data_IF_623337810896
#
_entry.id   IF_623337810896
#
_cell.length_a   1.000
_cell.length_b   1.000
_cell.length_c   1.000
_cell.angle_alpha   90.00
_cell.angle_beta   90.00
_cell.angle_gamma   90.00
#
_symmetry.space_group_name_H-M   'P 1'
#
loop_
_entity.id
_entity.type
_entity.pdbx_description
1 polymer ?
#
# COMPACT_ATOMS: atom_id res chain seq x y z
N UNK A 1 4.71 22.69 10.77
CA UNK A 1 4.54 21.55 10.41
C UNK A 1 5.64 21.07 9.45
N UNK A 2 6.75 20.26 9.35
CA UNK A 2 7.68 20.27 8.35
C UNK A 2 6.59 19.64 7.25
N UNK A 3 6.44 19.57 5.90
CA UNK A 3 6.00 18.69 5.06
C UNK A 3 7.02 17.53 5.25
N UNK A 4 6.08 16.07 5.02
CA UNK A 4 6.36 14.94 4.71
C UNK A 4 5.69 14.07 3.36
N UNK A 5 6.39 14.15 2.31
CA UNK A 5 6.17 13.96 0.91
C UNK A 5 7.43 12.74 1.11
N UNK A 6 7.55 11.56 0.91
CA UNK A 6 8.67 10.78 1.35
C UNK A 6 8.94 9.67 0.32
N UNK A 7 10.27 9.40 0.09
CA UNK A 7 10.50 8.12 -1.01
C UNK A 7 11.31 7.27 -0.05
N UNK A 8 10.31 6.21 0.08
CA UNK A 8 10.33 4.59 0.30
C UNK A 8 11.23 3.92 -0.75
N UNK A 9 12.21 4.01 -0.78
CA UNK A 9 13.38 3.33 -1.76
C UNK A 9 14.99 3.05 -1.29
N UNK A 10 15.24 1.76 -1.83
CA UNK A 10 16.46 1.02 -1.47
C UNK A 10 17.50 1.85 -2.55
N UNK A 11 18.15 2.80 -2.09
CA UNK A 11 19.34 3.80 -2.94
C UNK A 11 20.28 2.63 -2.72
N UNK A 12 21.12 2.05 -3.72
CA UNK A 12 22.58 1.36 -3.87
C UNK A 12 22.88 1.87 -4.81
N UNK A 13 23.43 3.16 -4.81
CA UNK A 13 24.67 3.36 -5.73
C UNK A 13 25.70 3.33 -5.61
N UNK A 14 26.11 2.34 -7.18
CA UNK A 14 27.64 1.39 -6.91
C UNK A 14 28.25 1.93 -8.37
N UNK A 15 28.79 2.95 -9.18
CA UNK A 15 29.36 2.63 -10.54
C UNK A 15 30.25 1.99 -10.51
N UNK A 16 29.59 0.66 -11.23
CA UNK A 16 30.81 -0.15 -12.29
C UNK A 16 29.57 -0.36 -13.33
N UNK A 17 29.92 -0.87 -14.74
CA UNK A 17 29.03 -1.01 -15.61
C UNK A 17 29.26 -3.02 -16.24
N UNK A 18 27.99 -3.63 -14.61
CA UNK A 18 28.16 -4.55 -14.79
C UNK A 18 26.79 -5.05 -13.94
N UNK A 19 25.92 -5.49 -14.09
CA UNK A 19 24.97 -6.73 -13.42
C UNK A 19 23.95 -5.68 -13.28
N UNK A 20 22.72 -6.35 -13.42
CA UNK A 20 21.12 -5.91 -13.11
C UNK A 20 21.16 -5.73 -11.81
N UNK A 21 20.54 -4.22 -11.10
CA UNK A 21 20.08 -4.10 -10.03
C UNK A 21 18.78 -3.83 -9.91
N UNK A 22 17.73 -4.15 -8.93
CA UNK A 22 16.29 -4.01 -8.79
C UNK A 22 16.19 -2.77 -8.27
N UNK A 23 16.16 -1.80 -9.01
CA UNK A 23 15.45 -0.63 -8.61
C UNK A 23 14.21 -0.33 -8.07
N UNK A 24 13.89 -0.42 -6.77
CA UNK A 24 12.37 -0.75 -5.67
C UNK A 24 12.20 0.83 -5.18
N UNK A 25 11.57 1.59 -5.99
CA UNK A 25 10.90 3.10 -5.71
C UNK A 25 9.47 3.20 -5.48
N UNK A 26 8.90 3.74 -4.11
CA UNK A 26 7.81 4.03 -4.05
C UNK A 26 7.64 5.33 -3.70
N UNK A 27 7.11 6.40 -4.23
CA UNK A 27 6.73 7.54 -3.95
C UNK A 27 5.26 7.84 -2.91
N UNK A 28 5.42 8.26 -1.77
CA UNK A 28 3.58 8.35 -1.05
C UNK A 28 3.44 9.87 -0.85
N UNK A 29 2.36 10.07 -1.21
CA UNK A 29 1.63 11.27 -0.77
C UNK A 29 1.08 11.44 0.34
N UNK A 30 1.92 12.08 1.26
CA UNK A 30 1.18 12.44 2.61
C UNK A 30 1.56 13.59 2.99
N UNK A 31 1.26 14.61 2.26
CA UNK A 31 1.57 16.12 2.53
C UNK A 31 0.19 16.82 2.48
N UNK A 32 0.48 18.26 2.71
CA UNK A 32 -0.66 18.69 2.64
C UNK A 32 -1.11 18.98 1.01
N UNK A 33 -2.70 19.07 1.12
CA UNK A 33 -3.34 19.13 -0.61
C UNK A 33 -2.40 20.07 -1.07
N UNK A 34 -2.07 21.59 -0.78
CA UNK A 34 -1.45 22.27 -1.85
C UNK A 34 -0.85 23.61 -0.74
N UNK A 35 -0.37 24.85 -1.77
CA UNK A 35 -0.03 25.67 -0.62
C UNK A 35 -0.95 26.98 -1.70
N UNK A 36 -1.12 27.94 -0.46
CA UNK A 36 -2.02 29.18 -1.32
C UNK A 36 -3.38 28.93 -1.43
N UNK A 37 -3.87 29.20 -2.21
CA UNK A 37 -5.03 28.76 -2.80
C UNK A 37 -5.45 27.49 -3.21
N UNK A 38 -4.10 26.23 -3.43
CA UNK A 38 -4.12 25.13 -3.82
C UNK A 38 -4.83 25.04 -5.35
N UNK A 39 -4.50 26.16 -5.92
CA UNK A 39 -5.36 25.88 -7.94
C UNK A 39 -4.61 24.70 -8.22
N UNK A 40 -3.41 24.41 -7.89
CA UNK A 40 -2.54 23.55 -8.39
C UNK A 40 -2.34 22.31 -8.10
N UNK A 41 -3.34 21.96 -6.78
CA UNK A 41 -3.61 20.76 -6.22
C UNK A 41 -4.42 19.87 -7.21
N UNK A 42 -4.26 18.50 -6.73
CA UNK A 42 -5.47 17.79 -6.58
C UNK A 42 -5.68 16.92 -5.59
N UNK A 43 -6.85 15.76 -5.95
CA UNK A 43 -7.43 15.30 -4.36
C UNK A 43 -6.59 14.00 -4.34
N UNK A 44 -5.66 14.16 -4.51
CA UNK A 44 -4.59 12.73 -4.46
C UNK A 44 -3.82 12.37 -3.11
N UNK A 45 -4.63 12.85 -1.67
CA UNK A 45 -4.17 13.02 -0.52
C UNK A 45 -4.22 11.13 -0.91
N UNK A 46 -3.05 10.39 0.04
CA UNK A 46 -2.43 9.49 0.03
C UNK A 46 -2.12 8.33 -1.32
N UNK A 47 -2.03 8.92 -2.31
CA UNK A 47 -1.70 8.51 -3.46
C UNK A 47 -0.54 8.32 -3.42
N UNK A 48 0.24 6.89 -4.34
CA UNK A 48 1.30 6.44 -4.74
C UNK A 48 1.67 6.60 -6.00
N UNK A 49 3.29 6.56 -6.19
CA UNK A 49 3.64 6.12 -7.65
C UNK A 49 5.14 4.98 -7.36
N UNK A 50 4.44 4.26 -8.25
CA UNK A 50 5.57 2.86 -7.76
C UNK A 50 6.36 2.86 -9.20
N UNK A 51 8.09 2.70 -9.23
CA UNK A 51 8.95 2.16 -9.53
C UNK A 51 9.52 1.31 -9.31
N UNK A 52 9.53 0.07 -10.30
CA UNK A 52 10.46 -1.53 -9.68
C UNK A 52 11.45 -1.44 -11.35
N UNK A 53 12.41 -2.09 -11.39
CA UNK A 53 12.83 -3.12 -12.02
C UNK A 53 13.45 -1.67 -13.40
N UNK A 54 13.80 -0.66 -13.45
CA UNK A 54 13.76 0.44 -13.96
C UNK A 54 12.96 1.22 -14.52
N UNK A 55 11.44 0.98 -14.78
CA UNK A 55 10.14 1.17 -14.77
C UNK A 55 9.50 2.09 -13.97
N UNK A 56 8.52 3.04 -14.35
CA UNK A 56 7.85 3.33 -13.44
C UNK A 56 6.41 2.52 -14.02
N UNK A 57 5.76 1.88 -13.20
CA UNK A 57 4.66 0.96 -13.49
C UNK A 57 3.01 1.77 -13.10
N UNK A 58 3.00 1.72 -11.87
CA UNK A 58 1.87 2.81 -11.37
C UNK A 58 2.09 4.05 -11.21
N UNK A 59 1.60 5.01 -11.95
CA UNK A 59 2.20 6.60 -12.32
C UNK A 59 0.36 7.66 -12.05
N UNK A 60 0.98 8.43 -11.89
CA UNK A 60 -0.14 9.69 -11.15
C UNK A 60 -0.43 9.94 -12.97
N UNK A 61 -1.51 10.74 -13.24
CA UNK A 61 -2.13 11.12 -14.31
C UNK A 61 -1.47 12.41 -15.16
N UNK A 62 -0.87 13.15 -14.13
CA UNK A 62 -0.80 14.18 -14.49
C UNK A 62 -1.55 15.06 -14.82
N UNK A 63 -0.96 16.16 -15.13
CA UNK A 63 -2.32 17.76 -15.42
C UNK A 63 -3.13 17.69 -16.31
N UNK A 64 -2.48 17.07 -17.31
CA UNK A 64 -3.03 17.70 -18.45
C UNK A 64 -3.21 19.06 -19.18
N UNK A 65 -4.34 19.76 -18.47
CA UNK A 65 -4.49 20.88 -18.97
C UNK A 65 -5.19 21.50 -17.81
N UNK A 66 -4.57 23.01 -17.71
CA UNK A 66 -5.18 24.31 -16.86
C UNK A 66 -6.48 24.97 -17.01
N UNK A 67 -6.90 25.19 -18.88
CA UNK A 67 -7.78 26.02 -18.87
C UNK A 67 -8.38 25.31 -20.67
N UNK A 68 -8.07 24.39 -20.52
CA UNK A 68 -8.86 23.84 -22.16
C UNK A 68 -9.99 22.90 -21.38
N UNK A 69 -10.46 21.49 -21.59
CA UNK A 69 -11.76 21.48 -20.79
C UNK A 69 -12.14 21.24 -19.65
N UNK A 70 -13.10 21.89 -19.44
CA UNK A 70 -13.28 21.79 -17.88
C UNK A 70 -13.32 20.06 -17.25
N UNK A 71 -14.14 19.48 -18.21
CA UNK A 71 -14.53 18.15 -17.73
C UNK A 71 -12.99 17.10 -17.45
N UNK A 72 -12.41 17.33 -18.72
CA UNK A 72 -10.68 16.93 -18.24
C UNK A 72 -10.11 17.53 -17.09
N UNK A 73 -10.36 18.52 -16.80
CA UNK A 73 -9.24 19.12 -16.10
C UNK A 73 -9.94 18.87 -14.94
N UNK A 74 -11.03 18.83 -14.37
CA UNK A 74 -11.44 18.17 -12.70
C UNK A 74 -11.66 16.75 -12.96
N UNK A 75 -11.10 15.78 -13.91
CA UNK A 75 -10.89 14.42 -14.21
C UNK A 75 -9.78 13.89 -13.61
N UNK A 76 -8.73 15.01 -14.26
CA UNK A 76 -7.88 14.51 -13.83
C UNK A 76 -7.08 15.07 -12.40
N UNK A 77 -8.15 15.66 -11.68
CA UNK A 77 -7.62 16.72 -10.18
C UNK A 77 -8.58 15.74 -9.36
N UNK A 78 -9.44 14.43 -9.61
CA UNK A 78 -10.25 14.12 -8.99
C UNK A 78 -9.33 12.57 -8.34
N UNK A 79 -9.86 11.94 -7.12
CA UNK A 79 -9.10 11.30 -6.23
C UNK A 79 -9.41 9.59 -6.98
N UNK A 80 -10.45 9.57 -8.00
CA UNK A 80 -10.39 8.63 -8.87
C UNK A 80 -9.47 8.47 -9.68
N UNK A 81 -8.54 9.70 -10.48
CA UNK A 81 -7.51 9.42 -11.06
C UNK A 81 -6.43 9.07 -10.51
N UNK A 82 -6.09 9.26 -9.21
CA UNK A 82 -4.61 8.96 -8.20
C UNK A 82 -4.50 7.41 -7.60
N UNK A 83 -3.45 6.86 -7.51
CA UNK A 83 -3.51 5.24 -6.88
C UNK A 83 -3.73 5.43 -5.47
N UNK A 84 -5.03 5.74 -4.96
CA UNK A 84 -5.81 5.86 -3.92
C UNK A 84 -7.16 5.54 -3.64
N UNK A 85 -7.99 5.40 -2.27
CA UNK A 85 -9.09 4.97 -2.21
C UNK A 85 -10.44 5.81 -2.22
N UNK A 86 -10.85 5.72 -2.98
CA UNK A 86 -12.62 6.40 -3.66
C UNK A 86 -13.64 5.83 -2.16
N UNK A 87 -14.45 6.86 -1.46
CA UNK A 87 -15.64 6.36 -1.04
C UNK A 87 -16.78 6.59 -1.61
N UNK A 88 -17.67 5.91 -2.18
CA UNK A 88 -19.05 6.22 -2.73
C UNK A 88 -18.74 6.89 -4.27
N UNK A 89 -17.61 6.77 -4.87
CA UNK A 89 -17.08 7.25 -5.74
C UNK A 89 -16.81 8.23 -5.94
N UNK A 90 -16.53 9.52 -4.95
CA UNK A 90 -16.22 10.65 -4.47
C UNK A 90 -14.73 10.76 -4.30
N UNK A 91 -14.29 12.23 -4.67
CA UNK A 91 -12.89 12.49 -4.53
C UNK A 91 -13.02 12.95 -2.93
N UNK A 92 -11.60 12.83 -2.01
CA UNK A 92 -11.31 13.12 -0.95
C UNK A 92 -11.12 15.25 -0.84
N UNK A 93 -10.95 15.77 -1.98
CA UNK A 93 -11.38 16.91 -1.99
C UNK A 93 -12.17 17.17 -3.37
N UNK A 94 -13.15 18.32 -3.03
CA UNK A 94 -14.09 18.78 -3.98
C UNK A 94 -13.60 19.92 -4.80
N UNK A 95 -13.45 19.68 -6.49
CA UNK A 95 -12.95 20.83 -6.86
C UNK A 95 -14.06 22.26 -6.98
N UNK A 96 -13.82 23.38 -7.07
CA UNK A 96 -14.64 24.58 -7.90
C UNK A 96 -14.50 25.34 -8.67
N UNK A 97 -14.01 24.74 -10.10
CA UNK A 97 -13.66 25.24 -11.27
C UNK A 97 -11.78 25.22 -10.73
N UNK A 98 -11.15 25.59 -12.63
CA UNK A 98 -9.90 24.82 -12.45
C UNK A 98 -8.51 25.36 -11.61
N UNK A 99 -8.75 26.68 -10.45
CA UNK A 99 -7.45 26.75 -9.52
C UNK A 99 -8.67 27.03 -8.08
N UNK A 100 -9.53 26.35 -8.01
CA UNK A 100 -10.33 26.72 -6.36
C UNK A 100 -11.04 25.12 -6.11
N UNK A 101 -10.92 25.06 -5.07
CA UNK A 101 -11.76 23.85 -4.27
C UNK A 101 -12.91 24.44 -3.46
N UNK A 102 -14.12 23.43 -3.51
CA UNK A 102 -14.90 23.61 -2.45
C UNK A 102 -15.06 23.07 -1.03
N UNK A 103 -14.38 21.78 -1.01
CA UNK A 103 -13.76 21.39 -0.14
C UNK A 103 -12.19 21.13 -0.22
N UNK A 104 -11.43 20.89 0.97
CA UNK A 104 -9.85 20.18 1.03
C UNK A 104 -9.89 19.35 2.24
N UNK A 105 -9.39 18.43 1.33
CA UNK A 105 -8.74 17.56 2.67
C UNK A 105 -8.22 17.87 3.47
N UNK A 106 -7.72 17.47 4.70
CA UNK A 106 -6.28 18.21 5.79
C UNK A 106 -5.53 16.28 6.00
N UNK A 107 -4.27 16.42 5.05
CA UNK A 107 -4.11 14.91 5.61
C UNK A 107 -2.66 15.55 6.53
N UNK A 108 -2.73 14.36 7.24
CA UNK A 108 -1.76 14.01 8.26
C UNK A 108 -1.03 12.79 8.19
N UNK A 109 0.63 13.12 8.29
CA UNK A 109 1.27 11.90 8.36
C UNK A 109 1.79 11.49 10.20
N UNK A 110 0.94 9.85 10.22
CA UNK A 110 1.08 9.41 11.73
C UNK A 110 2.09 9.30 12.13
N UNK A 111 2.97 8.47 10.74
CA UNK A 111 4.39 7.78 11.43
C UNK A 111 5.04 7.26 9.91
N UNK A 112 6.42 7.40 10.17
CA UNK A 112 7.21 7.48 9.13
C UNK A 112 8.93 6.78 9.95
N UNK A 113 8.75 5.74 9.28
CA UNK A 113 10.26 4.77 9.87
C UNK A 113 11.05 4.67 9.00
N UNK A 114 12.29 5.32 8.61
CA UNK A 114 13.38 4.52 7.80
C UNK A 114 14.26 3.10 8.61
N UNK A 115 14.78 2.08 8.11
CA UNK A 115 15.30 1.54 8.58
C UNK A 115 16.56 0.64 7.94
N UNK A 116 17.52 -0.25 7.89
CA UNK A 116 17.95 -0.90 6.46
C UNK A 116 17.68 -1.81 6.31
N UNK A 117 16.34 -2.16 6.96
CA UNK A 117 15.43 -3.89 6.22
C UNK A 117 14.15 -3.27 6.16
N UNK A 118 13.53 -2.49 6.23
CA UNK A 118 11.95 -2.10 5.99
C UNK A 118 12.15 -0.27 6.13
N UNK A 119 11.07 0.03 5.72
CA UNK A 119 10.67 1.30 5.67
C UNK A 119 9.03 1.19 6.12
N UNK A 120 8.47 1.58 6.62
CA UNK A 120 7.37 2.32 7.24
C UNK A 120 6.61 3.97 7.34
N UNK A 121 5.52 4.01 6.36
CA UNK A 121 4.72 5.20 6.18
C UNK A 121 3.36 5.02 6.79
N UNK A 122 3.01 5.90 7.11
CA UNK A 122 1.18 5.92 7.80
C UNK A 122 0.61 7.63 7.81
N UNK A 123 -0.25 7.32 6.83
CA UNK A 123 -1.30 8.58 7.04
C UNK A 123 -2.65 8.63 6.97
N UNK A 124 -3.25 9.72 7.15
CA UNK A 124 -4.63 9.63 7.35
C UNK A 124 -5.21 10.74 7.01
N UNK A 125 -6.58 11.22 6.41
CA UNK A 125 -6.94 12.38 5.78
C UNK A 125 -8.38 12.43 5.89
N UNK A 126 -9.16 13.46 6.37
CA UNK A 126 -10.51 13.94 6.78
C UNK A 126 -11.44 14.40 5.24
N UNK A 127 -11.29 13.60 4.37
CA UNK A 127 -12.06 14.13 2.95
C UNK A 127 -13.30 13.60 3.37
N UNK A 128 -13.52 12.84 3.55
CA UNK A 128 -14.60 11.89 3.83
C UNK A 128 -15.85 12.51 4.93
N UNK A 129 -15.44 13.36 5.67
CA UNK A 129 -15.71 13.41 7.11
C UNK A 129 -17.49 14.31 6.93
N UNK A 130 -16.95 15.18 6.21
CA UNK A 130 -18.45 15.93 6.22
C UNK A 130 -19.75 15.54 4.96
N UNK A 131 -19.62 14.15 5.09
CA UNK A 131 -20.57 13.66 4.04
C UNK A 131 -21.56 13.00 5.02
N UNK A 132 -22.85 12.70 4.34
CA UNK A 132 -23.72 12.23 5.30
C UNK A 132 -23.81 10.80 5.49
N UNK A 133 -22.91 9.90 5.13
CA UNK A 133 -22.29 8.96 6.33
C UNK A 133 -20.89 9.07 6.07
N UNK A 134 -20.83 9.95 7.31
CA UNK A 134 -18.97 10.05 7.36
C UNK A 134 -18.18 8.98 7.31
N UNK A 135 -16.58 8.96 6.90
CA UNK A 135 -15.58 7.98 7.06
C UNK A 135 -14.19 8.74 6.57
N UNK A 136 -13.44 7.92 7.72
CA UNK A 136 -11.83 8.46 8.11
C UNK A 136 -11.38 6.98 7.41
N UNK A 137 -9.86 7.83 6.54
CA UNK A 137 -9.12 6.40 5.26
C UNK A 137 -8.00 6.92 5.91
N UNK A 138 -7.55 5.70 6.08
CA UNK A 138 -5.75 5.76 6.94
C UNK A 138 -5.00 5.03 6.11
N UNK A 139 -4.28 5.27 5.08
CA UNK A 139 -3.52 4.28 4.37
C UNK A 139 -2.06 4.17 5.42
N UNK A 140 -1.57 2.82 5.22
CA UNK A 140 -0.12 2.64 5.96
C UNK A 140 0.96 1.48 4.81
N UNK A 141 2.33 2.04 4.44
CA UNK A 141 2.73 1.37 3.25
C UNK A 141 3.71 0.77 4.57
N UNK A 142 3.99 -0.91 4.34
CA UNK A 142 5.33 -1.07 4.86
C UNK A 142 5.95 -1.49 3.15
N UNK A 143 7.32 -0.97 2.97
CA UNK A 143 7.98 -1.65 2.03
C UNK A 143 9.45 -2.51 2.79
N UNK A 144 9.49 -3.90 2.57
CA UNK A 144 10.20 -5.06 3.06
C UNK A 144 11.42 -4.69 1.83
N UNK A 145 12.64 -4.17 2.11
CA UNK A 145 13.74 -3.74 1.66
C UNK A 145 14.44 -5.16 0.62
N UNK A 146 13.98 -4.48 -0.65
CA UNK A 146 14.23 -5.40 -1.83
C UNK A 146 13.40 -6.27 -2.03
N UNK A 147 12.67 -6.20 -1.15
CA UNK A 147 11.15 -7.06 -1.14
C UNK A 147 10.04 -6.74 -2.11
N UNK A 148 9.25 -6.12 -1.24
CA UNK A 148 7.44 -5.74 -2.06
C UNK A 148 7.32 -5.08 -0.96
N UNK A 149 6.26 -4.28 -1.38
CA UNK A 149 5.31 -3.70 -0.51
C UNK A 149 3.71 -4.13 0.10
N UNK A 150 3.70 -3.71 1.03
CA UNK A 150 2.26 -4.12 1.38
C UNK A 150 1.92 -2.69 2.25
N UNK A 151 0.54 -2.47 1.10
CA UNK A 151 -0.24 -1.23 1.00
C UNK A 151 -1.19 -1.70 2.04
N UNK A 152 -1.84 -1.26 3.42
CA UNK A 152 -2.77 -1.12 4.09
C UNK A 152 -3.79 -0.19 4.00
N UNK A 153 -5.14 -0.12 3.64
CA UNK A 153 -6.10 0.95 3.91
C UNK A 153 -7.15 0.55 4.52
N UNK A 154 -7.02 1.29 5.76
CA UNK A 154 -8.23 1.57 6.68
C UNK A 154 -9.11 2.75 6.97
N UNK A 155 -10.15 1.87 6.43
CA UNK A 155 -11.58 2.77 6.38
C UNK A 155 -12.37 2.48 7.48
N UNK A 156 -12.36 3.68 8.27
CA UNK A 156 -13.73 3.49 9.31
C UNK A 156 -14.79 4.69 8.77
N UNK A 157 -15.94 3.65 8.52
CA UNK A 157 -17.31 4.25 7.91
C UNK A 157 -18.27 4.14 9.19
N UNK A 158 -19.30 4.97 9.48
CA UNK A 158 -20.27 5.51 9.81
C UNK A 158 -21.97 4.67 9.65
N UNK A 159 -21.38 4.08 8.21
CA UNK A 159 -22.55 3.66 7.85
C UNK A 159 -22.01 2.68 6.42
N UNK A 160 -23.11 2.37 5.41
CA UNK A 160 -22.77 0.92 4.48
C UNK A 160 -22.39 2.47 3.44
N UNK A 161 -20.89 1.73 2.79
CA UNK A 161 -19.88 2.49 2.10
C UNK A 161 -19.55 1.82 1.01
N UNK A 162 -19.43 2.05 -0.20
CA UNK A 162 -18.61 1.48 -1.37
C UNK A 162 -17.39 1.86 -1.53
N UNK A 163 -16.33 1.19 -1.47
CA UNK A 163 -14.72 1.64 -1.39
C UNK A 163 -13.98 1.46 -3.23
N UNK A 164 -13.54 2.38 -3.67
CA UNK A 164 -12.97 1.60 -4.93
C UNK A 164 -11.45 1.73 -4.30
N UNK A 165 -10.71 0.95 -4.69
CA UNK A 165 -9.23 0.99 -4.84
C UNK A 165 -8.27 0.90 -6.26
N UNK A 166 -7.71 2.61 -6.14
CA UNK A 166 -7.78 2.55 -7.98
C UNK A 166 -5.73 2.29 -8.10
N UNK A 167 -5.90 1.80 -9.19
CA UNK A 167 -4.58 1.23 -10.08
C UNK A 167 -4.55 1.60 -11.15
N UNK A 168 -3.78 3.44 -11.27
CA UNK A 168 -3.20 3.60 -12.56
C UNK A 168 -1.53 2.97 -12.99
N UNK A 169 -1.93 2.32 -14.43
CA UNK A 169 -0.60 1.94 -14.89
C UNK A 169 -0.14 2.77 -15.80
N UNK A 170 1.01 2.88 -16.00
CA UNK A 170 1.53 4.01 -17.01
C UNK A 170 1.33 3.37 -18.59
N UNK A 171 1.13 4.45 -19.41
CA UNK A 171 0.71 4.13 -20.90
C UNK A 171 1.72 3.23 -22.32
N UNK A 172 2.57 3.33 -21.23
CA UNK A 172 3.27 1.56 -21.47
C UNK A 172 2.97 0.52 -21.18
N UNK A 173 2.32 0.13 -20.11
CA UNK A 173 1.99 -1.20 -19.28
C UNK A 173 0.76 -1.61 -20.32
N UNK A 174 0.39 -2.65 -20.06
CA UNK A 174 -0.51 -3.57 -20.70
C UNK A 174 -1.02 -4.96 -19.08
N UNK A 175 -1.77 -4.51 -18.22
CA UNK A 175 -1.70 -5.26 -17.35
C UNK A 175 -2.90 -6.12 -18.16
N UNK A 176 -2.91 -7.22 -17.09
CA UNK A 176 -4.43 -8.34 -17.19
C UNK A 176 -4.85 -9.17 -15.83
N UNK A 177 -6.12 -9.18 -15.97
CA UNK A 177 -6.41 -10.36 -14.52
C UNK A 177 -6.55 -11.42 -14.86
N UNK A 178 -5.41 -12.12 -14.10
CA UNK A 178 -5.26 -13.37 -13.83
C UNK A 178 -5.85 -14.30 -12.64
N UNK A 179 -6.49 -15.06 -12.72
CA UNK A 179 -7.49 -15.52 -11.44
C UNK A 179 -6.94 -17.28 -11.22
N UNK A 180 -6.40 -16.97 -9.87
CA UNK A 180 -5.64 -18.18 -9.13
C UNK A 180 -6.36 -19.58 -9.30
N UNK A 181 -5.87 -20.48 -8.72
CA UNK A 181 -6.71 -21.97 -8.30
C UNK A 181 -7.46 -21.75 -7.54
N UNK A 182 -6.89 -20.35 -5.85
CA UNK A 182 -7.60 -20.29 -4.88
C UNK A 182 -9.12 -19.71 -5.29
N UNK A 183 -9.16 -19.57 -6.52
CA UNK A 183 -10.31 -18.51 -6.84
C UNK A 183 -10.03 -16.87 -7.16
N UNK A 184 -9.27 -16.40 -6.31
CA UNK A 184 -8.13 -14.75 -6.09
C UNK A 184 -7.65 -14.32 -7.58
N UNK A 185 -8.57 -13.16 -7.68
CA UNK A 185 -7.76 -12.19 -9.23
C UNK A 185 -6.54 -11.38 -8.48
N UNK A 186 -5.39 -11.41 -9.27
CA UNK A 186 -4.49 -10.84 -9.32
C UNK A 186 -4.52 -9.75 -10.36
N UNK A 187 -3.96 -8.63 -10.19
CA UNK A 187 -3.63 -8.08 -11.78
C UNK A 187 -2.06 -8.53 -11.62
N UNK A 188 -1.57 -8.21 -13.61
CA UNK A 188 0.03 -8.92 -13.48
C UNK A 188 0.11 -7.96 -14.59
N UNK A 189 1.36 -7.57 -14.64
CA UNK A 189 2.12 -6.63 -15.67
C UNK A 189 3.43 -7.50 -16.30
N UNK A 190 3.55 -8.39 -16.80
CA UNK A 190 4.55 -9.44 -17.29
C UNK A 190 5.45 -8.66 -18.39
N UNK A 191 5.20 -7.65 -19.06
CA UNK A 191 5.94 -7.48 -20.07
C UNK A 191 7.20 -6.18 -20.52
N UNK A 192 7.21 -5.45 -18.57
CA UNK A 192 8.26 -4.34 -18.74
C UNK A 192 9.24 -5.18 -17.20
N UNK A 193 8.51 -5.38 -15.97
CA UNK A 193 9.28 -5.45 -14.89
C UNK A 193 8.33 -6.43 -13.62
N UNK A 194 7.81 -7.17 -14.44
CA UNK A 194 6.72 -8.46 -13.62
C UNK A 194 6.13 -7.59 -12.23
N UNK A 195 5.45 -6.50 -12.23
CA UNK A 195 4.60 -6.19 -10.85
C UNK A 195 3.22 -6.83 -11.17
N UNK A 196 2.97 -7.50 -10.01
CA UNK A 196 1.81 -8.54 -9.52
C UNK A 196 1.20 -7.71 -8.36
N UNK A 197 -0.34 -7.26 -7.98
CA UNK A 197 -0.65 -7.05 -7.37
C UNK A 197 -2.37 -8.13 -6.69
N UNK A 198 -2.70 -7.89 -5.76
CA UNK A 198 -3.66 -8.47 -5.25
C UNK A 198 -4.56 -7.39 -3.89
N UNK A 199 -5.34 -7.46 -3.84
CA UNK A 199 -6.72 -6.97 -2.67
C UNK A 199 -6.75 -8.10 -2.14
N UNK A 200 -6.66 -7.57 -0.52
CA UNK A 200 -7.27 -8.96 0.52
C UNK A 200 -7.86 -7.61 1.53
N UNK A 201 -9.38 -8.91 2.45
CA UNK A 201 -9.91 -8.16 3.73
C UNK A 201 -11.48 -7.68 3.41
N UNK A 202 -11.78 -7.57 2.49
CA UNK A 202 -13.08 -7.66 1.95
C UNK A 202 -13.38 -8.57 0.91
N UNK A 203 -14.60 -9.17 0.42
CA UNK A 203 -14.89 -10.02 -0.98
C UNK A 203 -15.06 -8.70 -1.39
N UNK A 204 -14.48 -8.41 -2.79
CA UNK A 204 -15.04 -7.69 -4.00
C UNK A 204 -14.26 -8.13 -5.27
N UNK A 205 -14.58 -7.18 -6.77
CA UNK A 205 -14.48 -7.09 -8.30
C UNK A 205 -13.32 -6.25 -8.42
N UNK A 206 -12.94 -6.64 -9.21
CA UNK A 206 -11.77 -6.52 -10.33
C UNK A 206 -12.66 -5.58 -11.85
N UNK A 207 -12.36 -4.48 -11.85
CA UNK A 207 -12.67 -3.87 -13.07
C UNK A 207 -11.54 -3.17 -14.03
N UNK A 208 -11.40 -3.45 -15.15
CA UNK A 208 -10.64 -2.66 -15.42
C UNK A 208 -10.91 -1.47 -16.87
N UNK A 209 -10.97 -0.34 -16.84
CA UNK A 209 -11.00 1.24 -16.81
C UNK A 209 -10.44 1.50 -17.98
N UNK A 210 -10.90 2.57 -19.07
CA UNK A 210 -10.03 3.18 -19.92
C UNK A 210 -9.26 4.46 -19.27
N UNK A 211 -8.28 4.67 -19.22
CA UNK A 211 -7.96 6.01 -18.83
C UNK A 211 -6.65 6.56 -19.58
N UNK A 212 -5.91 8.12 -18.98
CA UNK A 212 -5.13 8.62 -19.90
C UNK A 212 -3.86 9.25 -18.80
N UNK A 213 -3.19 9.22 -19.02
CA UNK A 213 -1.64 9.75 -18.83
C UNK A 213 -0.89 10.80 -19.57
N UNK A 214 -1.03 11.83 -18.89
CA UNK A 214 -0.35 12.61 -19.57
C UNK A 214 1.05 13.72 -18.97
N UNK A 215 2.62 13.40 -19.76
CA UNK A 215 3.66 13.40 -19.82
C UNK A 215 3.77 14.88 -19.66
N UNK A 216 2.91 15.60 -20.62
CA UNK A 216 3.36 16.47 -21.42
C UNK A 216 2.08 17.59 -21.28
N UNK A 217 1.98 18.75 -21.05
CA UNK A 217 0.96 20.00 -21.35
C UNK A 217 0.14 19.78 -22.70
N UNK A 218 -0.78 19.50 -22.33
CA UNK A 218 -1.87 19.58 -23.29
C UNK A 218 -1.85 17.86 -24.41
N UNK A 219 -0.93 17.38 -23.88
CA UNK A 219 -0.60 15.52 -24.51
C UNK A 219 -1.53 14.71 -23.65
N UNK A 220 -2.05 13.64 -23.87
CA UNK A 220 -2.22 12.89 -23.35
C UNK A 220 -1.99 11.26 -24.05
N UNK A 221 -1.65 10.00 -23.30
CA UNK A 221 -1.46 8.67 -23.91
C UNK A 221 -2.73 8.16 -23.47
N UNK A 222 -2.95 6.94 -24.12
CA UNK A 222 -3.98 6.26 -23.30
C UNK A 222 -3.51 4.72 -22.30
N UNK A 223 -3.99 4.99 -21.55
CA UNK A 223 -3.53 4.31 -20.39
C UNK A 223 -4.65 2.98 -19.87
N UNK A 224 -3.80 1.96 -18.92
CA UNK A 224 -5.14 1.24 -18.30
C UNK A 224 -5.14 1.53 -16.67
N UNK A 225 -6.55 1.29 -16.09
CA UNK A 225 -6.85 1.51 -14.47
C UNK A 225 -7.35 0.47 -14.67
N UNK A 226 -6.97 -0.31 -13.29
CA UNK A 226 -7.50 -1.62 -12.59
C UNK A 226 -8.37 -0.75 -11.08
N UNK A 227 -9.38 -1.07 -10.70
CA UNK A 227 -10.16 -0.93 -9.77
C UNK A 227 -10.44 -1.87 -8.77
N UNK A 228 -9.92 -2.16 -7.86
CA UNK A 228 -10.82 -3.41 -6.89
C UNK A 228 -12.40 -2.30 -6.05
N UNK A 229 -12.99 -2.71 -6.30
CA UNK A 229 -14.72 -2.27 -5.91
C UNK A 229 -15.05 -3.56 -4.52
N UNK A 230 -15.37 -2.91 -3.59
CA UNK A 230 -16.35 -3.63 -2.48
C UNK A 230 -16.77 -2.75 -1.74
N UNK A 231 -17.97 -3.33 -1.37
CA UNK A 231 -19.58 -2.93 -0.44
C UNK A 231 -19.04 -3.09 1.23
N UNK A 232 -18.74 -2.26 2.42
CA UNK A 232 -18.44 -2.51 3.71
C UNK A 232 -19.88 -1.91 4.29
N UNK A 233 -19.80 -2.36 5.13
CA UNK A 233 -20.98 -1.75 6.33
C UNK A 233 -20.50 -0.59 7.51
N UNK A 234 -20.93 -0.49 8.32
CA UNK A 234 -20.65 0.62 9.38
C UNK A 234 -19.61 -0.21 10.10
N UNK A 235 -18.39 0.61 10.56
CA UNK A 235 -17.11 0.25 11.59
C UNK A 235 -16.19 0.03 10.81
N UNK A 236 -15.00 -0.34 10.68
CA UNK A 236 -13.71 -0.34 10.86
C UNK A 236 -13.29 -1.97 9.01
N UNK A 237 -13.29 -1.54 8.01
CA UNK A 237 -13.21 -2.22 7.18
C UNK A 237 -11.02 -1.43 7.10
N UNK A 238 -10.64 -3.42 6.42
CA UNK A 238 -9.09 -3.44 6.39
C UNK A 238 -8.90 -3.48 5.01
N UNK A 239 -8.74 -2.67 3.80
CA UNK A 239 -7.74 -3.66 2.67
C UNK A 239 -6.42 -3.72 2.67
N UNK A 240 -6.11 -5.26 2.41
CA UNK A 240 -4.36 -5.46 2.09
C UNK A 240 -4.22 -5.18 0.74
N UNK A 241 -3.14 -4.54 0.37
CA UNK A 241 -2.75 -4.54 -1.31
C UNK A 241 -1.60 -5.18 -0.94
N UNK A 242 -1.27 -6.74 -1.93
CA UNK A 242 0.28 -6.34 -2.24
C UNK A 242 0.93 -5.97 -3.91
N UNK A 243 2.05 -5.34 -3.10
CA UNK A 243 2.42 -5.36 -4.62
C UNK A 243 3.97 -5.58 -4.68
N UNK A 244 3.77 -6.89 -5.28
CA UNK A 244 5.06 -7.92 -5.91
C UNK A 244 5.68 -7.37 -6.99
N UNK A 245 6.74 -7.18 -7.28
CA UNK A 245 7.79 -6.27 -8.18
C UNK A 245 8.65 -7.85 -8.52
N UNK A 246 7.89 -8.60 -8.65
CA UNK A 246 8.93 -9.87 -8.26
C UNK A 246 8.83 -11.16 -10.26
N UNK A 247 10.22 -11.13 -11.06
CA UNK A 247 9.77 -12.17 -12.61
C UNK A 247 9.05 -14.01 -12.02
N UNK A 248 9.51 -14.25 -10.82
CA UNK A 248 8.79 -15.64 -10.16
C UNK A 248 7.51 -15.01 -8.63
N UNK A 249 6.65 -15.52 -8.94
CA UNK A 249 5.35 -14.87 -8.09
C UNK A 249 5.30 -15.90 -7.02
N UNK A 250 5.20 -15.39 -5.65
CA UNK A 250 5.04 -16.56 -4.59
C UNK A 250 3.54 -17.22 -5.25
N UNK A 251 3.67 -18.33 -5.32
CA UNK A 251 2.99 -19.40 -5.89
C UNK A 251 0.90 -19.36 -5.37
N UNK A 252 1.09 -18.95 -3.80
CA UNK A 252 0.04 -18.57 -3.50
C UNK A 252 0.12 -17.65 -1.83
N UNK A 253 -0.52 -15.88 -2.74
CA UNK A 253 -1.08 -15.72 -1.10
C UNK A 253 -2.79 -15.65 -1.13
N UNK A 254 -2.89 -15.70 -0.01
CA UNK A 254 -4.21 -16.00 0.18
C UNK A 254 -4.18 -15.43 1.81
N UNK A 255 -5.46 -15.14 2.10
CA UNK A 255 -6.28 -14.99 3.86
C UNK A 255 -6.09 -16.08 4.10
N UNK A 256 -5.89 -16.27 5.26
CA UNK A 256 -6.10 -17.14 6.66
C UNK A 256 -7.15 -17.16 8.04
N UNK A 257 -7.30 -18.03 8.49
CA UNK A 257 -7.87 -18.11 9.81
C UNK A 257 -7.06 -17.13 11.04
N UNK A 258 -7.87 -16.01 11.45
CA UNK A 258 -7.08 -15.59 12.75
C UNK A 258 -8.03 -15.25 13.52
N UNK A 259 -7.54 -14.62 14.90
CA UNK A 259 -8.62 -14.13 15.98
C UNK A 259 -7.96 -12.64 16.16
N UNK A 260 -8.55 -11.45 16.65
CA UNK A 260 -8.20 -10.31 16.51
C UNK A 260 -7.55 -9.44 15.46
N UNK A 261 -7.71 -9.91 14.61
CA UNK A 261 -7.29 -9.31 13.67
C UNK A 261 -7.56 -10.14 12.13
N UNK A 262 -6.97 -9.51 10.86
CA UNK A 262 -6.73 -9.75 9.53
C UNK A 262 -5.50 -11.11 10.05
N UNK A 263 -5.35 -11.83 9.04
CA UNK A 263 -3.94 -12.77 8.41
C UNK A 263 -4.01 -12.92 7.23
N UNK A 264 -2.73 -13.04 6.35
CA UNK A 264 -2.49 -13.29 5.25
C UNK A 264 -1.26 -14.54 5.48
N UNK A 265 -1.31 -15.33 4.63
CA UNK A 265 -0.01 -16.14 4.09
C UNK A 265 0.20 -15.98 2.85
N UNK A 266 1.79 -16.06 2.65
CA UNK A 266 2.24 -15.64 1.34
C UNK A 266 3.30 -16.62 0.98
N UNK A 267 3.57 -17.52 -0.12
CA UNK A 267 3.92 -18.83 -0.39
C UNK A 267 4.52 -18.56 -1.51
N UNK A 268 6.00 -18.78 -1.33
CA UNK A 268 6.64 -19.17 -2.68
C UNK A 268 7.26 -20.72 -2.60
N UNK A 269 7.90 -21.08 -3.80
CA UNK A 269 9.19 -22.24 -3.22
C UNK A 269 9.85 -21.99 -1.95
N UNK A 270 10.13 -21.32 -1.50
CA UNK A 270 11.66 -21.02 -0.75
C UNK A 270 11.44 -20.02 0.71
N UNK A 271 9.95 -20.10 0.80
CA UNK A 271 9.46 -18.94 1.76
C UNK A 271 8.44 -19.16 1.96
N UNK A 272 8.22 -18.89 2.98
CA UNK A 272 6.14 -18.24 3.42
C UNK A 272 6.63 -17.27 4.55
N UNK A 273 5.83 -16.17 3.83
CA UNK A 273 5.63 -15.14 4.52
C UNK A 273 3.97 -15.01 5.57
N UNK A 274 4.07 -14.49 6.57
CA UNK A 274 2.64 -14.38 7.38
C UNK A 274 2.44 -12.54 7.61
N UNK A 275 1.72 -12.07 7.19
CA UNK A 275 1.18 -10.95 7.31
C UNK A 275 0.39 -10.73 8.59
N UNK A 276 0.03 -10.29 9.80
CA UNK A 276 -1.12 -9.90 10.58
C UNK A 276 -1.13 -8.81 10.97
N UNK A 277 -2.59 -8.39 10.92
CA UNK A 277 -2.73 -7.10 11.12
C UNK A 277 -3.87 -7.01 12.72
N UNK A 278 -3.44 -6.30 13.22
CA UNK A 278 -4.09 -6.26 14.92
C UNK A 278 -5.39 -5.48 14.48
N UNK A 279 -6.50 -5.57 15.22
CA UNK A 279 -7.71 -5.28 15.20
C UNK A 279 -8.19 -5.21 16.89
N UNK A 280 -7.89 -6.04 17.62
CA UNK A 280 -7.97 -6.18 19.07
C UNK A 280 -7.28 -5.82 20.57
N UNK A 281 -6.96 -6.65 20.93
CA UNK A 281 -5.67 -6.44 21.94
C UNK A 281 -4.68 -6.93 21.40
N UNK A 282 -4.70 -8.33 20.88
CA UNK A 282 -4.12 -9.29 20.07
C UNK A 282 -4.84 -10.03 18.85
N UNK A 283 -3.30 -10.45 17.93
CA UNK A 283 -3.87 -10.97 16.76
C UNK A 283 -3.12 -12.30 16.80
N UNK A 284 -3.97 -13.73 16.49
CA UNK A 284 -3.59 -14.67 16.59
C UNK A 284 -4.09 -15.49 15.76
N UNK A 285 -3.20 -16.54 14.61
CA UNK A 285 -3.24 -17.67 14.18
C UNK A 285 -2.89 -19.12 14.62
N UNK A 286 -2.66 -20.15 13.98
CA UNK A 286 -2.05 -21.19 14.18
C UNK A 286 -0.89 -21.40 14.88
N UNK A 287 -0.47 -20.36 14.19
CA UNK A 287 1.28 -20.56 14.31
C UNK A 287 1.60 -19.24 15.02
N UNK A 288 1.15 -17.84 14.67
CA UNK A 288 1.79 -16.41 15.18
C UNK A 288 0.32 -16.25 16.05
N UNK A 289 1.30 -15.06 17.33
CA UNK A 289 0.34 -14.45 17.95
C UNK A 289 1.21 -13.14 18.51
N UNK A 290 0.47 -12.02 18.09
CA UNK A 290 1.39 -11.16 18.40
C UNK A 290 0.10 -9.56 18.99
N UNK A 291 0.70 -8.39 19.68
CA UNK A 291 0.72 -7.21 19.99
C UNK A 291 0.70 -6.16 19.15
N UNK A 292 1.82 -6.71 18.24
CA UNK A 292 1.65 -5.52 16.95
C UNK A 292 0.82 -5.27 16.17
N UNK A 293 0.68 -3.72 15.37
CA UNK A 293 -0.62 -3.21 14.69
C UNK A 293 -0.47 -3.89 13.52
N UNK A 294 0.97 -3.92 12.88
CA UNK A 294 1.17 -4.98 11.66
C UNK A 294 2.17 -5.61 12.39
N UNK A 295 2.42 -7.17 11.55
CA UNK A 295 3.78 -8.10 12.37
C UNK A 295 3.50 -8.80 10.75
N UNK A 296 5.08 -8.61 9.79
CA UNK A 296 5.10 -9.45 9.25
C UNK A 296 6.48 -10.67 9.16
N UNK A 297 6.49 -11.94 9.25
CA UNK A 297 6.82 -12.97 9.74
C UNK A 297 7.63 -13.56 8.23
N UNK A 298 8.86 -14.03 8.15
CA UNK A 298 8.87 -15.06 6.90
C UNK A 298 9.63 -16.15 7.70
N UNK A 299 9.32 -17.50 7.18
CA UNK A 299 9.61 -18.82 7.58
C UNK A 299 10.53 -19.35 6.28
N UNK A 300 11.74 -19.89 6.00
CA UNK A 300 12.08 -20.30 5.07
C UNK A 300 11.62 -21.90 4.66
N UNK A 301 11.73 -22.35 3.07
CA UNK A 301 11.19 -24.12 2.95
C UNK A 301 11.90 -24.56 4.09
N UNK A 302 11.07 -25.45 5.02
CA UNK A 302 11.63 -26.84 5.78
C UNK A 302 11.77 -26.18 7.32
N UNK A 303 11.67 -25.21 7.70
CA UNK A 303 11.44 -24.49 8.80
C UNK A 303 10.17 -24.11 8.95
N UNK A 304 9.97 -24.44 9.97
CA UNK A 304 8.50 -24.59 10.52
C UNK A 304 8.24 -24.09 11.59
N UNK A 305 9.13 -24.12 12.57
CA UNK A 305 9.78 -23.76 13.94
C UNK A 305 9.90 -22.36 14.69
N UNK A 306 10.13 -21.93 13.69
CA UNK A 306 10.91 -20.25 13.84
C UNK A 306 10.94 -19.64 12.48
N UNK A 307 10.74 -18.31 12.33
CA UNK A 307 10.83 -17.10 11.18
C UNK A 307 12.37 -16.66 11.15
N UNK A 308 12.73 -17.06 9.70
CA UNK A 308 14.08 -16.42 9.38
C UNK A 308 14.02 -14.66 9.67
N UNK A 309 12.59 -13.90 9.40
CA UNK A 309 13.06 -12.62 9.96
C UNK A 309 11.67 -12.03 10.25
N UNK A 310 11.62 -11.57 11.04
CA UNK A 310 9.97 -10.68 12.05
C UNK A 310 10.07 -9.26 11.59
N UNK A 311 9.10 -8.67 11.07
CA UNK A 311 8.99 -6.79 11.18
C UNK A 311 7.88 -6.85 12.04
N UNK A 312 7.72 -6.02 13.06
CA UNK A 312 6.85 -5.73 14.07
C UNK A 312 6.82 -3.84 13.56
N UNK A 313 5.38 -3.00 13.68
CA UNK A 313 5.17 -2.06 13.72
C UNK A 313 4.22 -1.88 15.17
N UNK A 314 4.22 -0.73 15.65
CA UNK A 314 3.62 -0.62 17.03
C UNK A 314 3.15 -1.53 18.15
N UNK A 315 4.55 -2.46 18.44
CA UNK A 315 4.06 -3.64 19.65
C UNK A 315 5.21 -3.37 20.57
N UNK A 316 4.85 -4.82 20.72
CA UNK A 316 6.13 -5.34 21.80
C UNK A 316 6.46 -7.01 21.53
N UNK A 317 5.68 -7.43 21.43
CA UNK A 317 5.69 -9.19 21.52
C UNK A 317 5.04 -9.80 19.94
N UNK A 318 6.06 -10.93 19.85
CA UNK A 318 6.04 -12.09 19.30
C UNK A 318 6.09 -13.88 19.76
N UNK A 319 5.39 -14.24 19.80
CA UNK A 319 5.14 -15.40 20.08
C UNK A 319 4.99 -16.40 18.83
N UNK A 320 5.76 -17.36 18.61
CA UNK A 320 5.77 -18.16 17.36
C UNK A 320 5.58 -19.70 17.79
N UNK A 321 4.32 -20.52 17.79
CA UNK A 321 4.27 -21.86 18.07
C UNK A 321 4.44 -22.22 19.56
N UNK A 322 4.06 -20.63 20.72
CA UNK A 322 3.94 -20.95 21.94
C UNK A 322 5.39 -20.30 22.76
N UNK A 323 6.04 -20.22 21.40
CA UNK A 323 7.45 -19.79 22.27
C UNK A 323 7.82 -18.47 21.87
N UNK A 324 8.08 -17.49 22.92
CA UNK A 324 8.40 -16.18 22.50
C UNK A 324 9.41 -15.68 22.27
N UNK A 325 9.58 -15.12 20.69
CA UNK A 325 11.03 -14.89 19.97
C UNK A 325 11.07 -13.20 19.87
N UNK A 326 10.24 -12.57 20.15
CA UNK A 326 11.01 -11.21 20.59
C UNK A 326 9.48 -10.66 21.72
N UNK A 327 10.18 -10.25 22.71
CA UNK A 327 10.06 -10.00 23.70
C UNK A 327 10.92 -8.18 24.42
N UNK A 328 9.64 -6.91 24.29
CA UNK A 328 10.07 -5.90 24.16
C UNK A 328 9.87 -5.57 25.62
N UNK A 329 10.41 -4.34 26.04
CA UNK A 329 10.15 -4.33 27.54
C UNK A 329 9.02 -2.97 27.57
N UNK A 330 9.17 -2.41 26.28
CA UNK A 330 8.00 -1.33 26.07
C UNK A 330 7.42 -1.36 24.19
N UNK A 331 6.48 -0.87 23.83
CA UNK A 331 5.80 -0.57 22.54
C UNK A 331 7.29 0.16 21.42
N UNK A 332 7.36 -0.53 20.70
CA UNK A 332 8.24 -0.21 20.04
C UNK A 332 7.82 0.23 19.03
N UNK A 333 8.35 1.81 17.89
CA UNK A 333 7.40 2.41 16.75
C UNK A 333 7.63 1.09 15.79
N UNK A 334 8.73 0.70 15.17
CA UNK A 334 9.46 -0.20 14.18
C UNK A 334 10.25 -1.52 15.29
N UNK A 335 10.11 -2.57 15.05
CA UNK A 335 10.82 -3.58 15.21
C UNK A 335 11.18 -5.00 13.83
N UNK A 336 12.99 -4.61 13.63
CA UNK A 336 13.52 -5.78 13.23
C UNK A 336 14.17 -7.08 13.68
N UNK A 337 13.91 -8.02 13.33
CA UNK A 337 14.26 -9.26 14.03
C UNK A 337 15.29 -10.24 12.97
N UNK A 338 15.90 -10.85 13.40
CA UNK A 338 16.67 -12.01 12.47
C UNK A 338 17.11 -13.54 13.19
N UNK A 339 16.63 -14.52 12.43
CA UNK A 339 17.51 -15.37 13.11
C UNK A 339 18.80 -15.06 12.85
N UNK A 340 19.82 -15.59 13.95
CA UNK A 340 21.31 -16.36 13.53
C UNK A 340 21.25 -17.48 13.48
N UNK A 341 22.84 -18.00 13.12
CA UNK A 341 23.27 -19.48 12.92
C UNK A 341 23.28 -19.84 14.41
N UNK A 342 23.79 -19.10 15.21
CA UNK A 342 22.96 -19.58 16.80
C UNK A 342 21.96 -19.76 17.24
N UNK A 343 20.96 -20.09 16.87
CA UNK A 343 19.43 -19.57 16.94
C UNK A 343 18.76 -18.80 17.36
N UNK A 344 19.87 -17.75 17.76
CA UNK A 344 19.49 -16.71 18.50
C UNK A 344 18.66 -15.25 17.83
N UNK A 345 17.49 -14.45 18.28
CA UNK A 345 17.56 -13.35 17.94
C UNK A 345 18.34 -12.49 17.72
N UNK A 346 18.61 -11.55 16.19
CA UNK A 346 18.94 -10.31 16.75
C UNK A 346 18.28 -9.00 16.68
N UNK A 347 18.02 -7.92 17.47
CA UNK A 347 16.70 -7.11 17.57
C UNK A 347 17.37 -6.19 16.78
N UNK A 348 16.79 -5.24 16.14
CA UNK A 348 17.26 -3.63 15.97
C UNK A 348 15.63 -3.41 16.16
N UNK A 349 15.60 -1.79 16.58
CA UNK A 349 14.53 -1.21 16.89
C UNK A 349 14.98 0.02 16.35
N UNK A 350 13.47 0.56 15.39
CA UNK A 350 13.63 1.78 14.71
C UNK A 350 12.42 2.92 15.69
N UNK A 351 12.99 3.99 15.57
CA UNK A 351 12.16 5.39 16.15
C UNK A 351 11.58 6.03 15.30
#
# INVERSE_FOLDING_TARGET
>A
MKKRCGCLAHKGLSVLPSLRRAHLNLLFDCGPHGTANCGHAHADALSFDLAANGKTLLVDPGTYTYTGSKELRDSFRSSSAHNTLTIDGESSSISEGPFSWKTISRCEAQSWIESPHFDYAEGTHDGYSSRPSPAAHTRSILFLKKEYWVVCDRVKATGTARLDVNFHFSSDSEPCASRQQNGEVRIVENKKSNLELAVFGSAGDWKQEESFVSNCYAQKSPSTTWVFSTTVDSGETTLVTLLLPFAEFPNNARRIESRGGLALEIASEKWTDFLLLRKEKLVETSKLRSDFDLLWARFLTGDTKSPAKVVGIGGANVDVNGENIVKLKKNSAGVYAESGADGLYRIELSS
#
